data_IF_272129305215
#
_entry.id   IF_272129305215
#
_cell.length_a   1.000
_cell.length_b   1.000
_cell.length_c   1.000
_cell.angle_alpha   90.00
_cell.angle_beta   90.00
_cell.angle_gamma   90.00
#
_symmetry.space_group_name_H-M   'P 1'
#
loop_
_entity.id
_entity.type
_entity.pdbx_description
1 polymer ?
#
# COMPACT_ATOMS: atom_id res chain seq x y z
N UNK A 1 3.11 -54.33 9.72
CA UNK A 1 3.81 -53.36 8.40
C UNK A 1 2.88 -52.47 7.75
N UNK A 2 3.17 -51.25 7.99
CA UNK A 2 2.85 -50.42 6.89
C UNK A 2 3.78 -49.46 7.29
N UNK A 3 4.79 -49.14 7.18
CA UNK A 3 5.40 -47.85 7.05
C UNK A 3 5.44 -46.95 6.08
N UNK A 4 4.76 -45.88 6.43
CA UNK A 4 4.59 -44.81 5.66
C UNK A 4 4.92 -43.54 6.20
N UNK A 5 6.57 -43.60 6.98
CA UNK A 5 7.55 -43.07 7.15
C UNK A 5 8.00 -42.21 5.78
N UNK A 6 8.30 -40.99 5.78
CA UNK A 6 9.54 -40.59 5.02
C UNK A 6 9.13 -40.47 3.11
N UNK A 7 8.25 -39.43 2.96
CA UNK A 7 8.23 -38.90 1.99
C UNK A 7 8.02 -37.25 2.07
N UNK A 8 8.56 -36.45 2.88
CA UNK A 8 8.82 -35.42 2.83
C UNK A 8 9.50 -35.05 2.03
N UNK A 9 9.19 -34.31 0.82
CA UNK A 9 10.10 -33.58 -0.34
C UNK A 9 11.06 -32.91 0.24
N UNK A 10 12.24 -33.15 -0.54
CA UNK A 10 13.77 -32.16 -0.06
C UNK A 10 13.57 -31.00 -1.07
N UNK A 11 12.53 -30.54 -1.28
CA UNK A 11 12.50 -29.55 -2.40
C UNK A 11 12.97 -28.07 -1.51
N UNK A 12 14.17 -27.78 -2.50
CA UNK A 12 14.94 -26.68 -2.58
C UNK A 12 13.81 -25.37 -1.67
N UNK A 13 14.36 -24.53 -0.53
CA UNK A 13 13.30 -23.59 -0.34
C UNK A 13 13.40 -22.41 -1.40
N UNK A 14 12.48 -22.46 -2.24
CA UNK A 14 12.93 -20.99 -3.35
C UNK A 14 13.16 -19.51 -2.71
N UNK A 15 14.28 -18.72 -2.67
CA UNK A 15 14.19 -17.87 -2.55
C UNK A 15 14.74 -16.99 -3.37
N UNK A 16 13.77 -15.58 -3.33
CA UNK A 16 13.99 -14.11 -3.93
C UNK A 16 15.71 -13.51 -4.45
N UNK A 17 16.08 -13.13 -5.17
CA UNK A 17 17.38 -12.30 -5.18
C UNK A 17 17.63 -11.32 -4.44
N UNK A 18 18.13 -10.44 -4.09
CA UNK A 18 18.68 -9.19 -3.18
C UNK A 18 19.55 -8.58 -4.32
N UNK A 19 19.32 -7.85 -4.66
CA UNK A 19 19.98 -6.99 -6.29
C UNK A 19 20.50 -5.98 -5.84
N UNK A 20 20.74 -5.52 -4.38
CA UNK A 20 20.87 -4.19 -3.43
C UNK A 20 22.10 -3.54 -4.32
N UNK A 21 23.27 -3.85 -5.33
CA UNK A 21 24.36 -3.08 -5.66
C UNK A 21 23.48 -2.82 -7.26
N UNK A 22 22.67 -3.07 -7.57
CA UNK A 22 21.87 -2.66 -8.91
C UNK A 22 20.72 -1.94 -8.48
N UNK A 23 20.07 -2.15 -7.35
CA UNK A 23 19.17 -0.89 -7.04
C UNK A 23 19.73 0.35 -6.41
N UNK A 24 20.92 0.57 -5.79
CA UNK A 24 21.92 1.62 -5.50
C UNK A 24 22.34 2.13 -6.76
N UNK A 25 22.64 1.25 -7.70
CA UNK A 25 23.45 2.42 -8.39
C UNK A 25 22.26 2.87 -9.72
N UNK A 26 21.11 2.56 -9.96
CA UNK A 26 19.88 3.29 -10.38
C UNK A 26 19.59 4.42 -9.39
N UNK A 27 19.49 3.74 -8.11
CA UNK A 27 18.62 5.20 -7.54
C UNK A 27 19.90 6.23 -6.99
N UNK A 28 21.27 6.11 -6.96
CA UNK A 28 22.07 7.25 -7.45
C UNK A 28 22.42 8.23 -8.57
N UNK A 29 22.14 7.15 -9.46
CA UNK A 29 21.65 7.61 -10.87
C UNK A 29 20.33 8.65 -11.20
N UNK A 30 19.60 8.47 -10.77
CA UNK A 30 17.91 9.48 -10.22
C UNK A 30 18.55 10.54 -9.26
N UNK A 31 18.86 10.05 -8.27
CA UNK A 31 19.06 11.48 -7.46
C UNK A 31 20.29 12.13 -7.93
N UNK A 32 21.07 11.94 -8.35
CA UNK A 32 22.00 12.93 -9.34
C UNK A 32 21.28 13.49 -10.44
N UNK A 33 20.47 12.99 -11.12
CA UNK A 33 20.00 13.79 -12.30
C UNK A 33 18.48 14.35 -11.54
N UNK A 34 17.95 14.62 -10.28
CA UNK A 34 16.76 14.86 -10.17
C UNK A 34 17.95 16.16 -8.94
N UNK A 35 19.07 15.87 -8.50
CA UNK A 35 19.72 17.01 -7.85
C UNK A 35 19.11 17.06 -5.98
N UNK A 36 18.70 16.06 -5.96
CA UNK A 36 18.21 15.71 -4.34
C UNK A 36 18.20 14.17 -3.98
N UNK A 37 17.98 14.07 -2.96
CA UNK A 37 17.79 12.71 -2.40
C UNK A 37 16.99 11.60 -2.98
N UNK A 38 16.36 10.53 -2.99
CA UNK A 38 15.25 9.84 -3.37
C UNK A 38 14.92 8.68 -2.31
N UNK A 39 13.89 8.58 -1.71
CA UNK A 39 13.41 7.82 -0.76
C UNK A 39 12.44 6.92 -1.80
N UNK A 40 12.87 5.75 -1.95
CA UNK A 40 11.89 4.47 -2.81
C UNK A 40 11.18 3.83 -1.88
N UNK A 41 9.92 3.55 -2.22
CA UNK A 41 9.17 3.10 -1.31
C UNK A 41 8.75 1.72 -2.38
N UNK A 42 8.19 1.00 -2.01
CA UNK A 42 7.45 -0.12 -3.38
C UNK A 42 6.97 -1.25 -2.06
N UNK A 43 5.86 -1.81 -3.14
CA UNK A 43 4.97 -3.33 -2.89
C UNK A 43 5.11 -4.27 -3.35
N UNK A 44 5.01 -5.40 -3.08
CA UNK A 44 4.88 -6.32 -3.98
C UNK A 44 3.29 -6.75 -3.63
N UNK A 45 2.49 -7.05 -5.01
CA UNK A 45 0.53 -7.32 -5.11
C UNK A 45 0.14 -8.31 -3.43
N UNK A 46 1.27 -8.56 -2.84
CA UNK A 46 0.66 -9.37 -1.30
C UNK A 46 1.46 -8.43 -0.71
N UNK A 47 2.29 -7.22 -0.79
CA UNK A 47 2.80 -6.60 0.74
C UNK A 47 1.88 -4.98 0.86
N UNK A 48 1.50 -4.16 1.26
CA UNK A 48 0.86 -2.91 1.42
C UNK A 48 0.99 -2.09 2.58
N UNK A 49 1.04 -0.64 2.35
CA UNK A 49 1.67 0.08 3.05
C UNK A 49 0.92 0.04 5.16
N UNK A 50 1.33 -0.25 6.24
CA UNK A 50 1.50 -0.78 7.13
C UNK A 50 2.19 -0.17 8.42
N UNK A 51 1.95 0.19 9.73
CA UNK A 51 2.53 0.71 10.21
C UNK A 51 4.00 0.29 10.72
N UNK A 52 4.64 -0.77 10.70
CA UNK A 52 5.86 -1.18 10.43
C UNK A 52 7.07 -0.65 9.19
N UNK A 53 6.28 0.66 8.38
CA UNK A 53 7.31 0.84 7.60
C UNK A 53 7.70 2.43 7.70
N UNK A 54 6.81 2.91 9.10
CA UNK A 54 7.16 4.05 9.46
C UNK A 54 8.59 3.99 10.35
N UNK A 55 9.08 3.03 10.91
CA UNK A 55 9.79 2.90 11.39
C UNK A 55 10.90 1.91 10.72
N UNK A 56 10.34 1.74 9.79
CA UNK A 56 11.71 1.56 8.67
C UNK A 56 12.13 2.51 7.76
N UNK A 57 10.99 3.82 7.62
CA UNK A 57 11.42 4.97 6.57
C UNK A 57 12.29 5.75 7.77
N UNK A 58 11.67 5.75 9.11
CA UNK A 58 12.53 7.03 10.04
C UNK A 58 14.21 5.94 10.09
N UNK A 59 14.49 4.88 10.20
CA UNK A 59 15.80 4.19 10.25
C UNK A 59 16.63 4.90 9.12
N UNK A 60 15.89 5.20 7.72
CA UNK A 60 16.45 5.51 6.23
C UNK A 60 16.61 6.67 6.17
N UNK A 61 15.58 8.00 6.95
CA UNK A 61 15.53 9.43 6.76
C UNK A 61 16.61 10.26 8.04
N UNK A 62 16.69 9.32 9.14
CA UNK A 62 17.90 9.56 10.22
C UNK A 62 19.17 9.35 9.29
N UNK A 63 19.55 8.60 8.76
CA UNK A 63 20.36 8.44 7.56
C UNK A 63 20.82 9.45 6.66
N UNK A 64 19.41 9.63 6.31
CA UNK A 64 19.46 10.57 5.09
C UNK A 64 19.44 12.43 5.24
N UNK A 65 19.46 12.59 6.57
CA UNK A 65 19.16 13.67 7.24
C UNK A 65 18.55 14.68 6.25
N UNK A 66 18.56 16.32 7.31
CA UNK A 66 17.69 17.07 6.00
C UNK A 66 17.97 17.43 5.08
N UNK A 67 16.99 17.56 4.11
CA UNK A 67 17.05 18.23 2.62
C UNK A 67 16.17 19.26 2.89
N UNK A 68 16.17 20.09 1.60
CA UNK A 68 15.17 21.13 1.02
C UNK A 68 14.28 20.65 0.61
N UNK A 69 14.49 19.43 -0.36
CA UNK A 69 13.88 18.08 -0.97
C UNK A 69 14.17 17.30 -1.24
N UNK A 70 12.52 16.17 -1.22
CA UNK A 70 12.86 14.28 -1.51
C UNK A 70 11.87 13.88 -1.68
N UNK A 71 12.35 13.59 -3.01
CA UNK A 71 11.76 12.61 -3.83
C UNK A 71 11.59 11.45 -3.48
N UNK A 72 9.95 11.15 -3.75
CA UNK A 72 9.58 10.07 -3.00
C UNK A 72 8.99 8.66 -4.16
N UNK A 73 9.66 8.05 -4.51
CA UNK A 73 8.82 7.06 -5.32
C UNK A 73 8.20 5.62 -4.83
N UNK A 74 6.76 6.02 -4.95
CA UNK A 74 6.14 5.21 -4.73
C UNK A 74 5.55 4.39 -5.78
N UNK A 75 5.50 2.86 -6.15
CA UNK A 75 4.16 2.19 -6.21
C UNK A 75 4.05 1.23 -5.02
N UNK A 76 2.17 1.34 -5.02
CA UNK A 76 1.96 0.15 -4.06
C UNK A 76 0.30 0.43 -4.69
N UNK A 77 -0.16 -1.01 -4.25
CA UNK A 77 -1.84 -1.53 -4.31
C UNK A 77 -2.22 -0.84 -2.85
N UNK A 78 -1.64 0.47 -2.61
CA UNK A 78 -2.47 0.51 -1.16
C UNK A 78 -2.46 -0.04 0.11
N UNK A 79 -3.08 0.00 1.39
CA UNK A 79 -2.64 -0.56 2.67
C UNK A 79 -3.73 0.09 3.68
N UNK A 80 -3.01 0.84 4.89
CA UNK A 80 -2.95 1.49 6.25
C UNK A 80 -3.33 3.12 5.70
N UNK A 81 -4.64 3.60 5.34
CA UNK A 81 -4.11 5.18 5.60
C UNK A 81 -3.93 6.19 6.58
N UNK A 82 -3.82 5.70 7.67
CA UNK A 82 -3.47 6.27 8.77
C UNK A 82 -1.61 6.07 8.74
N UNK A 83 -0.79 4.98 8.40
CA UNK A 83 0.63 4.51 8.14
C UNK A 83 0.97 5.43 7.11
N UNK A 84 0.00 6.18 5.75
CA UNK A 84 0.45 6.71 5.24
C UNK A 84 0.70 8.29 5.85
N UNK A 85 -0.39 8.08 6.40
CA UNK A 85 -0.47 9.65 6.91
C UNK A 85 1.15 9.91 7.82
N UNK A 86 1.38 9.04 8.42
CA UNK A 86 2.12 8.68 9.85
C UNK A 86 3.53 8.53 8.61
N UNK A 87 3.88 7.93 7.78
CA UNK A 87 5.17 7.97 6.57
C UNK A 87 4.93 9.73 6.58
N UNK A 88 4.18 10.13 5.56
CA UNK A 88 4.26 10.92 4.96
C UNK A 88 5.03 12.37 6.28
N UNK A 89 4.38 12.51 7.26
CA UNK A 89 4.42 13.60 8.24
C UNK A 89 5.91 12.82 8.86
N UNK A 90 6.81 11.99 8.50
CA UNK A 90 7.90 11.98 9.40
C UNK A 90 8.62 11.64 7.95
N UNK A 91 8.30 12.09 6.81
CA UNK A 91 9.30 12.15 5.29
C UNK A 91 9.45 13.83 5.64
N UNK A 92 8.31 14.42 5.68
CA UNK A 92 7.90 16.09 6.08
C UNK A 92 9.40 16.96 7.37
N UNK A 93 9.15 15.74 8.20
CA UNK A 93 9.66 16.42 8.98
C UNK A 93 11.25 16.36 9.03
N UNK A 94 11.80 15.81 7.84
CA UNK A 94 13.17 15.56 6.98
C UNK A 94 13.51 16.27 5.68
N UNK A 95 12.60 17.47 5.36
CA UNK A 95 12.24 17.64 4.07
C UNK A 95 11.42 19.04 4.15
N UNK A 96 11.87 19.76 3.95
CA UNK A 96 11.31 20.89 2.96
C UNK A 96 10.08 20.80 2.27
N UNK A 97 10.08 20.36 0.71
CA UNK A 97 9.42 19.87 0.08
C UNK A 97 9.60 18.15 -0.02
N UNK A 98 8.30 17.64 -0.49
CA UNK A 98 8.33 16.64 -0.78
C UNK A 98 8.18 16.12 -2.25
N UNK A 99 8.33 15.58 -3.32
CA UNK A 99 8.13 15.32 -4.77
C UNK A 99 7.43 14.08 -4.63
N UNK A 100 6.17 13.65 -5.42
CA UNK A 100 6.47 12.10 -5.26
C UNK A 100 6.40 11.93 -6.97
N UNK A 101 7.22 10.84 -7.11
CA UNK A 101 7.50 9.79 -7.97
C UNK A 101 6.36 8.87 -8.39
N UNK A 102 5.41 9.18 -9.52
CA UNK A 102 5.03 7.54 -9.90
C UNK A 102 4.50 7.31 -11.32
N UNK A 103 5.59 6.49 -11.09
CA UNK A 103 5.83 5.43 -12.66
C UNK A 103 4.81 5.00 -12.94
N UNK A 104 3.99 4.60 -11.84
CA UNK A 104 2.91 2.91 -11.99
C UNK A 104 1.83 3.57 -11.03
N UNK A 105 1.17 2.18 -10.49
CA UNK A 105 0.17 2.25 -9.78
C UNK A 105 0.57 2.93 -7.89
N UNK A 106 -0.08 3.85 -7.91
CA UNK A 106 -0.55 4.31 -6.67
C UNK A 106 -1.67 4.29 -5.79
N UNK A 107 -2.21 3.24 -5.19
CA UNK A 107 -3.87 2.98 -5.35
C UNK A 107 -4.08 3.16 -3.54
N UNK A 108 -5.33 3.79 -3.47
CA UNK A 108 -5.59 3.83 -2.11
C UNK A 108 -4.61 4.55 -0.93
N UNK A 109 -4.44 4.37 -0.07
CA UNK A 109 -3.02 4.37 0.85
C UNK A 109 -2.24 4.87 0.38
N UNK A 110 -1.50 4.75 -1.22
CA UNK A 110 -0.56 5.47 -1.69
C UNK A 110 -0.92 6.57 -2.63
N UNK A 111 -2.06 6.65 -3.34
CA UNK A 111 -2.83 7.88 -3.22
C UNK A 111 -2.86 8.88 -1.91
N UNK A 112 -3.08 8.49 -0.73
CA UNK A 112 -3.01 9.04 0.42
C UNK A 112 -1.44 10.30 0.28
N UNK A 113 -0.82 8.93 0.55
CA UNK A 113 0.92 9.43 0.37
C UNK A 113 1.09 10.52 -0.62
N UNK A 114 0.91 10.24 -1.75
CA UNK A 114 0.45 11.45 -2.92
C UNK A 114 -0.52 12.54 -2.68
N UNK A 115 -1.06 12.73 -1.94
CA UNK A 115 -1.60 14.02 -1.28
C UNK A 115 -0.94 14.71 -0.69
N UNK A 116 0.20 13.86 0.36
CA UNK A 116 1.10 14.62 0.99
C UNK A 116 1.79 14.97 0.39
N UNK A 117 2.30 15.35 -0.52
CA UNK A 117 3.25 15.97 -1.74
C UNK A 117 3.37 16.79 -2.21
N UNK A 118 4.03 18.01 -2.13
CA UNK A 118 3.85 19.28 -2.99
C UNK A 118 3.72 19.13 -4.19
N UNK A 119 4.09 18.08 -5.28
CA UNK A 119 4.35 18.27 -5.97
C UNK A 119 4.24 16.60 -6.58
N UNK A 120 2.98 15.79 -7.42
CA UNK A 120 3.39 14.28 -7.86
C UNK A 120 3.64 14.44 -9.67
N UNK A 121 4.78 13.76 -9.91
CA UNK A 121 5.10 13.29 -11.05
C UNK A 121 4.91 12.29 -11.70
N UNK A 122 4.04 12.06 -12.90
CA UNK A 122 2.97 11.18 -12.97
C UNK A 122 4.31 10.56 -14.38
N UNK A 123 4.19 8.96 -14.37
CA UNK A 123 4.40 8.07 -15.57
C UNK A 123 3.72 8.16 -16.42
N UNK A 124 3.62 8.02 -17.68
CA UNK A 124 2.81 7.75 -19.09
C UNK A 124 1.73 6.21 -18.56
N UNK A 125 2.61 5.70 -17.83
CA UNK A 125 1.62 4.35 -16.66
C UNK A 125 1.01 4.41 -15.38
N UNK A 126 1.38 5.55 -15.42
CA UNK A 126 0.71 5.90 -13.78
C UNK A 126 -0.27 6.47 -13.76
N UNK A 127 -1.19 6.06 -12.65
CA UNK A 127 -2.41 6.11 -12.39
C UNK A 127 -2.48 6.10 -10.80
N UNK A 128 -3.83 6.81 -10.12
CA UNK A 128 -3.73 6.96 -9.20
C UNK A 128 -5.44 6.34 -8.34
N UNK A 129 -5.93 5.91 -7.48
CA UNK A 129 -7.02 5.51 -7.48
C UNK A 129 -8.28 6.44 -6.35
N UNK A 130 -9.38 6.07 -6.10
CA UNK A 130 -10.29 6.45 -5.41
C UNK A 130 -9.82 5.91 -3.90
N UNK A 131 -9.72 6.90 -2.77
CA UNK A 131 -9.42 6.21 -1.57
C UNK A 131 -10.47 6.28 -0.34
N UNK A 132 -11.73 5.95 -1.27
CA UNK A 132 -13.16 5.25 -0.65
C UNK A 132 -13.20 4.17 0.32
N UNK A 133 -13.41 4.05 1.47
CA UNK A 133 -13.10 2.56 2.94
C UNK A 133 -14.37 2.16 2.57
N UNK A 134 -13.85 0.54 2.04
CA UNK A 134 -14.60 -0.56 2.35
C UNK A 134 -13.88 -0.97 3.81
N UNK A 135 -15.11 -1.93 4.53
CA UNK A 135 -14.33 -2.82 5.38
C UNK A 135 -14.81 -4.11 5.91
N UNK A 136 -14.05 -5.00 6.37
CA UNK A 136 -14.41 -6.52 6.76
C UNK A 136 -14.55 -6.16 8.61
N UNK A 137 -15.91 -6.22 9.05
CA UNK A 137 -16.04 -6.02 10.34
C UNK A 137 -16.38 -7.34 10.52
N UNK A 138 -15.82 -7.60 12.23
CA UNK A 138 -16.35 -9.08 12.83
C UNK A 138 -18.32 -9.92 12.62
N UNK A 139 -19.17 -8.56 12.28
CA UNK A 139 -20.52 -8.60 12.27
C UNK A 139 -20.63 -8.64 10.71
N UNK A 140 -19.35 -8.48 9.73
CA UNK A 140 -19.91 -8.30 8.35
C UNK A 140 -20.79 -9.41 7.79
N UNK A 141 -21.85 -9.62 7.08
CA UNK A 141 -22.17 -10.55 6.12
C UNK A 141 -21.28 -11.63 6.03
N UNK A 142 -21.81 -13.24 5.55
CA UNK A 142 -20.77 -14.03 5.00
C UNK A 142 -20.77 -14.38 3.88
N UNK A 143 -20.32 -14.41 3.07
CA UNK A 143 -20.97 -15.18 1.50
C UNK A 143 -21.10 -17.04 1.95
N UNK A 144 -21.04 -17.54 0.63
CA UNK A 144 -21.47 -19.16 0.35
C UNK A 144 -19.97 -19.94 0.95
N UNK A 145 -19.09 -19.40 1.14
CA UNK A 145 -18.06 -19.75 1.14
C UNK A 145 -17.54 -19.49 2.40
N UNK A 146 -18.43 -18.82 3.43
CA UNK A 146 -18.49 -18.49 4.64
C UNK A 146 -17.28 -18.02 5.03
N UNK A 147 -16.85 -17.01 4.16
CA UNK A 147 -15.91 -15.95 4.12
C UNK A 147 -16.58 -14.58 4.89
N UNK A 148 -16.28 -13.50 5.54
CA UNK A 148 -16.64 -12.21 5.96
C UNK A 148 -16.46 -11.47 4.70
N UNK A 149 -17.36 -10.62 3.89
CA UNK A 149 -18.15 -9.69 2.79
C UNK A 149 -17.08 -8.25 3.69
N UNK A 150 -16.54 -8.01 2.23
CA UNK A 150 -16.34 -6.37 2.87
C UNK A 150 -17.90 -5.50 2.68
N UNK A 151 -17.99 -4.43 3.47
CA UNK A 151 -19.10 -3.32 3.21
C UNK A 151 -18.40 -2.30 2.92
N UNK A 152 -18.90 -1.50 1.83
CA UNK A 152 -19.07 -0.09 1.42
C UNK A 152 -19.85 0.96 2.04
N UNK A 153 -19.76 1.67 2.49
CA UNK A 153 -20.44 2.68 3.24
C UNK A 153 -21.41 3.52 1.98
N UNK A 154 -20.78 3.28 0.45
CA UNK A 154 -20.55 4.28 -0.86
C UNK A 154 -22.05 3.27 -1.40
N UNK A 155 -21.73 2.15 -1.30
CA UNK A 155 -22.75 0.97 -2.30
C UNK A 155 -24.22 0.87 -1.01
N UNK A 156 -23.92 1.81 0.18
CA UNK A 156 -25.13 1.38 1.32
C UNK A 156 -26.05 2.85 0.76
N UNK A 157 -24.92 3.48 1.05
CA UNK A 157 -25.78 5.06 0.39
C UNK A 157 -26.12 4.69 -0.85
N UNK A 158 -25.83 4.32 -1.93
CA UNK A 158 -26.62 4.19 -2.94
C UNK A 158 -28.00 3.32 -3.35
N UNK A 159 -27.90 2.36 -2.99
CA UNK A 159 -28.71 1.59 -2.01
C UNK A 159 -30.45 2.32 -1.63
N UNK A 160 -29.89 3.02 -0.63
CA UNK A 160 -30.63 4.23 0.56
C UNK A 160 -31.15 4.93 -1.08
N UNK A 161 -30.00 5.33 -1.25
CA UNK A 161 -30.47 6.81 -2.49
C UNK A 161 -31.95 5.98 -3.48
N UNK A 162 -31.51 4.95 -3.70
CA UNK A 162 -32.30 4.32 -5.37
C UNK A 162 -33.50 4.22 -4.30
N UNK A 163 -33.59 3.63 -3.41
CA UNK A 163 -34.60 3.31 -2.31
C UNK A 163 -36.13 4.36 -2.31
N UNK A 164 -34.89 5.75 -2.09
CA UNK A 164 -35.49 7.04 -1.31
C UNK A 164 -36.71 7.43 -2.91
N UNK A 165 -35.70 7.26 -4.10
CA UNK A 165 -35.88 7.73 -5.84
C UNK A 165 -37.44 6.84 -5.85
N UNK A 166 -37.05 5.77 -5.82
CA UNK A 166 -38.47 5.11 -6.42
C UNK A 166 -39.78 4.65 -5.68
N UNK A 167 -39.34 4.89 -4.39
CA UNK A 167 -40.59 4.98 -3.41
C UNK A 167 -41.18 6.47 -2.52
N UNK A 168 -40.73 7.08 -3.15
CA UNK A 168 -41.12 8.48 -2.81
C UNK A 168 -42.47 8.62 -2.49
N UNK A 169 -43.22 7.42 -1.91
CA UNK A 169 -44.79 7.74 -1.37
C UNK A 169 -45.06 6.45 -0.31
N UNK A 170 -44.05 6.16 0.03
CA UNK A 170 -43.66 4.95 1.21
C UNK A 170 -43.07 5.50 2.40
N UNK A 171 -43.80 5.79 3.24
CA UNK A 171 -42.95 6.32 4.44
C UNK A 171 -42.12 5.16 5.28
N UNK A 172 -41.42 3.95 4.42
CA UNK A 172 -40.45 2.55 4.81
C UNK A 172 -39.50 3.25 4.93
N UNK A 173 -39.03 2.70 6.16
CA UNK A 173 -37.33 3.26 6.58
C UNK A 173 -36.54 2.07 5.85
N UNK A 174 -35.75 2.16 4.83
CA UNK A 174 -35.05 1.49 4.73
C UNK A 174 -33.58 0.39 5.34
N UNK A 175 -33.22 1.52 6.24
CA UNK A 175 -32.22 0.86 7.31
C UNK A 175 -32.68 -0.01 8.12
N UNK A 176 -34.16 -0.05 8.11
CA UNK A 176 -35.00 -1.93 8.94
C UNK A 176 -35.12 -3.19 7.88
N UNK A 177 -35.08 -2.66 6.63
CA UNK A 177 -35.21 -3.61 5.53
C UNK A 177 -33.44 -4.06 5.71
N UNK A 178 -32.65 -3.30 5.65
CA UNK A 178 -31.07 -3.21 5.30
C UNK A 178 -30.44 -4.28 6.69
N UNK A 179 -30.88 -3.89 7.69
CA UNK A 179 -30.84 -4.76 9.16
C UNK A 179 -30.41 -6.11 9.12
N UNK A 180 -31.36 -6.62 8.45
CA UNK A 180 -31.49 -8.10 8.47
C UNK A 180 -30.27 -8.57 7.35
N UNK A 181 -29.34 -7.81 6.86
CA UNK A 181 -28.46 -8.36 6.38
C UNK A 181 -27.52 -7.82 6.44
N UNK A 182 -27.07 -6.45 7.04
CA UNK A 182 -26.01 -5.81 7.40
C UNK A 182 -26.06 -5.43 8.66
N UNK A 183 -25.44 -5.98 9.78
CA UNK A 183 -25.42 -5.76 11.03
C UNK A 183 -25.35 -3.89 11.23
N UNK A 184 -25.99 -3.49 12.15
CA UNK A 184 -26.10 -2.18 12.42
C UNK A 184 -24.47 -1.46 13.22
N UNK A 185 -23.85 -1.86 13.62
CA UNK A 185 -22.50 -1.86 13.99
C UNK A 185 -21.78 -1.70 12.87
N UNK A 186 -21.78 -2.34 11.60
CA UNK A 186 -21.23 -2.28 10.48
C UNK A 186 -21.27 -1.57 9.93
N UNK A 187 -22.50 -0.96 9.54
CA UNK A 187 -23.02 0.62 9.12
C UNK A 187 -22.18 1.12 9.62
N UNK A 188 -22.76 1.62 11.28
CA UNK A 188 -21.19 2.33 12.29
C UNK A 188 -20.11 2.40 12.22
N UNK A 189 -19.83 1.01 11.37
CA UNK A 189 -18.14 1.03 11.50
C UNK A 189 -17.66 1.72 9.74
N UNK A 190 -18.20 1.67 9.07
CA UNK A 190 -17.74 1.95 7.68
C UNK A 190 -18.35 3.66 7.69
N UNK A 191 -19.22 4.16 8.21
CA UNK A 191 -19.53 5.29 8.31
C UNK A 191 -17.94 5.94 8.83
N UNK A 192 -17.86 5.30 10.24
CA UNK A 192 -16.69 5.51 11.17
C UNK A 192 -15.61 5.91 9.86
N UNK A 193 -15.05 4.97 9.36
CA UNK A 193 -14.19 4.66 8.13
C UNK A 193 -13.91 5.75 7.35
N UNK A 194 -15.31 5.86 6.47
CA UNK A 194 -15.00 6.89 5.26
C UNK A 194 -14.96 8.11 5.98
N UNK A 195 -15.53 8.69 7.23
CA UNK A 195 -15.30 9.75 8.08
C UNK A 195 -13.55 9.88 8.45
N UNK A 196 -12.86 9.01 8.68
CA UNK A 196 -11.96 8.80 9.26
C UNK A 196 -11.10 9.17 7.45
N UNK A 197 -10.84 8.45 6.45
CA UNK A 197 -10.67 9.19 5.16
C UNK A 197 -10.57 9.95 4.52
N UNK A 198 -11.85 10.56 4.59
CA UNK A 198 -11.90 11.72 4.25
C UNK A 198 -10.92 13.06 5.36
N UNK A 199 -10.81 12.82 6.81
CA UNK A 199 -9.96 12.94 7.34
C UNK A 199 -8.70 13.66 7.18
N UNK A 200 -8.04 11.98 7.02
CA UNK A 200 -6.67 11.99 6.44
C UNK A 200 -6.32 12.60 5.10
N UNK A 201 -6.92 12.34 4.24
CA UNK A 201 -6.80 12.90 2.88
C UNK A 201 -6.50 14.51 2.87
N UNK A 202 -7.61 15.23 4.11
CA UNK A 202 -7.66 16.83 4.27
C UNK A 202 -6.37 16.84 5.08
N UNK A 203 -5.82 16.08 6.43
CA UNK A 203 -4.46 16.90 6.28
C UNK A 203 -3.64 16.35 6.19
N UNK A 204 -3.45 15.72 4.90
CA UNK A 204 -2.45 15.43 3.76
C UNK A 204 -2.39 16.77 3.29
N UNK A 205 -3.39 16.89 2.29
CA UNK A 205 -3.33 17.94 1.56
C UNK A 205 -3.45 19.25 2.38
N UNK A 206 -2.87 19.63 3.71
CA UNK A 206 -2.88 20.76 4.53
C UNK A 206 -1.76 20.88 4.64
N UNK A 207 -0.45 19.97 4.46
CA UNK A 207 0.88 20.28 4.42
C UNK A 207 1.30 21.12 3.52
N UNK A 208 0.44 21.33 2.01
CA UNK A 208 0.83 22.69 1.01
C UNK A 208 0.09 23.14 0.28
N UNK A 209 -1.25 23.02 0.28
CA UNK A 209 -2.76 23.66 0.58
C UNK A 209 -2.93 24.38 1.90
N UNK A 210 -3.14 25.89 1.22
CA UNK A 210 -4.06 26.44 1.86
C UNK A 210 -5.60 26.77 2.20
N UNK A 211 -5.80 26.71 1.15
CA UNK A 211 -7.03 27.03 1.10
C UNK A 211 -8.47 25.65 1.16
N UNK A 212 -8.98 26.02 2.46
CA UNK A 212 -9.55 24.18 3.51
C UNK A 212 -11.05 24.21 2.39
N UNK A 213 -11.30 25.13 1.08
CA UNK A 213 -12.82 24.23 0.43
C UNK A 213 -12.28 23.80 -0.42
N UNK A 214 -11.28 24.22 -1.32
CA UNK A 214 -10.18 23.51 -1.97
C UNK A 214 -9.81 21.82 -1.55
N UNK A 215 -9.42 21.83 -0.45
CA UNK A 215 -9.26 20.58 0.33
C UNK A 215 -10.30 19.92 0.30
N UNK A 216 -11.15 20.54 1.21
CA UNK A 216 -12.47 19.63 1.16
C UNK A 216 -12.76 18.96 -0.30
N UNK A 217 -13.12 19.99 -1.02
CA UNK A 217 -13.55 19.63 -2.56
C UNK A 217 -12.55 18.26 -2.94
N UNK A 218 -11.54 18.52 -3.04
CA UNK A 218 -10.40 17.24 -3.54
C UNK A 218 -10.85 16.19 -2.14
N UNK A 219 -10.96 16.11 -1.40
CA UNK A 219 -11.06 15.01 -0.41
C UNK A 219 -12.08 14.59 -0.43
N UNK A 220 -13.43 15.16 -0.89
CA UNK A 220 -14.55 14.27 -1.38
C UNK A 220 -14.65 13.75 -2.25
N UNK A 221 -14.21 14.26 -3.37
CA UNK A 221 -14.17 13.93 -4.52
C UNK A 221 -13.39 12.45 -4.92
N UNK A 222 -12.07 12.63 -4.12
CA UNK A 222 -11.60 11.44 -3.97
C UNK A 222 -11.98 9.68 -3.15
N UNK A 223 -13.08 10.44 -2.57
CA UNK A 223 -13.97 9.58 -1.19
C UNK A 223 -15.27 9.13 -1.83
N UNK A 224 -15.96 9.98 -2.76
CA UNK A 224 -17.27 9.63 -3.16
C UNK A 224 -17.38 10.31 -4.76
N UNK A 225 -16.71 10.13 -5.60
CA UNK A 225 -17.16 10.39 -6.86
C UNK A 225 -16.89 9.21 -7.67
N UNK A 226 -15.72 8.87 -7.73
CA UNK A 226 -16.04 7.46 -8.41
C UNK A 226 -16.59 5.86 -8.04
N UNK A 227 -17.14 5.47 -8.85
CA UNK A 227 -18.06 4.39 -8.93
C UNK A 227 -17.19 3.14 -8.34
N UNK A 228 -16.05 3.40 -8.63
CA UNK A 228 -15.30 2.00 -7.96
C UNK A 228 -14.32 2.08 -7.50
N UNK A 229 -13.76 1.78 -6.69
CA UNK A 229 -12.57 1.88 -5.92
C UNK A 229 -11.25 1.93 -6.47
N UNK A 230 -11.23 0.97 -7.41
CA UNK A 230 -10.02 0.95 -8.83
C UNK A 230 -10.04 1.28 -9.62
N UNK A 231 -10.61 2.70 -10.40
CA UNK A 231 -11.13 3.23 -10.94
C UNK A 231 -9.61 3.80 -11.22
N UNK A 232 -9.38 4.37 -12.50
CA UNK A 232 -7.48 4.68 -12.43
C UNK A 232 -7.74 6.32 -12.59
N UNK A 233 -7.37 6.87 -11.81
CA UNK A 233 -7.02 8.49 -12.26
C UNK A 233 -5.93 9.07 -12.63
N UNK A 234 -6.16 8.83 -13.88
CA UNK A 234 -5.11 9.81 -14.60
C UNK A 234 -4.68 10.78 -14.96
N UNK A 235 -3.24 11.15 -14.91
CA UNK A 235 -2.50 12.92 -14.54
C UNK A 235 -3.65 13.70 -15.19
N UNK A 236 -4.19 13.66 -16.13
CA UNK A 236 -5.43 14.57 -17.04
C UNK A 236 -6.36 14.60 -15.84
N UNK A 237 -7.25 13.69 -15.43
CA UNK A 237 -8.59 13.78 -14.17
C UNK A 237 -7.39 14.34 -12.86
N UNK A 238 -6.28 13.66 -12.20
CA UNK A 238 -5.58 14.18 -10.79
C UNK A 238 -6.03 15.56 -11.17
N UNK A 239 -5.23 16.46 -12.40
CA UNK A 239 -5.17 17.91 -12.64
C UNK A 239 -6.39 18.42 -12.68
N UNK A 240 -7.81 17.75 -13.29
CA UNK A 240 -9.08 18.65 -12.69
C UNK A 240 -9.74 18.32 -11.63
N UNK A 241 -9.21 17.45 -10.70
CA UNK A 241 -9.63 17.51 -9.28
C UNK A 241 -8.82 18.45 -8.55
N UNK A 242 -7.77 19.06 -8.77
CA UNK A 242 -7.00 20.05 -8.68
C UNK A 242 -5.74 19.68 -7.62
N UNK A 243 -5.10 18.26 -7.45
CA UNK A 243 -3.74 18.05 -7.63
C UNK A 243 -2.65 18.46 -8.76
N UNK A 244 -1.75 19.09 -8.25
CA UNK A 244 -0.90 19.39 -8.17
C UNK A 244 0.08 18.32 -9.09
N UNK A 245 -0.21 18.21 -10.31
CA UNK A 245 0.76 16.73 -11.12
C UNK A 245 1.23 17.45 -12.44
N UNK A 246 2.33 17.08 -12.38
CA UNK A 246 3.22 17.22 -13.59
C UNK A 246 3.66 16.06 -14.64
N UNK A 247 3.85 16.29 -15.59
CA UNK A 247 4.41 14.74 -16.16
C UNK A 247 6.16 14.83 -15.81
N UNK A 248 6.50 13.42 -15.63
CA UNK A 248 7.75 12.94 -15.49
C UNK A 248 8.81 13.22 -16.16
N UNK A 249 9.94 13.38 -16.08
CA UNK A 249 11.18 13.72 -17.01
C UNK A 249 11.09 12.02 -17.49
N UNK A 250 11.11 11.98 -18.56
CA UNK A 250 11.39 10.60 -19.53
C UNK A 250 12.70 9.52 -19.06
N UNK A 251 13.72 10.25 -18.68
CA UNK A 251 14.45 9.50 -18.12
C UNK A 251 14.78 8.91 -16.92
N UNK A 252 13.85 10.25 -15.93
CA UNK A 252 13.51 9.69 -14.86
C UNK A 252 12.83 8.65 -15.08
N UNK A 253 11.58 8.29 -15.58
CA UNK A 253 10.84 7.45 -15.47
C UNK A 253 11.33 6.22 -16.10
N UNK A 254 12.03 6.30 -16.96
CA UNK A 254 12.58 5.01 -17.62
C UNK A 254 13.62 4.11 -16.31
N UNK A 255 14.48 5.35 -15.71
CA UNK A 255 15.23 4.70 -14.34
C UNK A 255 14.24 4.43 -13.44
N UNK A 256 13.06 4.65 -13.14
CA UNK A 256 12.75 4.41 -11.99
C UNK A 256 11.88 2.83 -12.37
N UNK A 257 11.50 2.55 -13.84
CA UNK A 257 10.83 1.60 -14.44
C UNK A 257 11.56 0.30 -14.34
N UNK A 258 12.96 0.77 -14.75
CA UNK A 258 14.66 -0.38 -14.25
C UNK A 258 14.27 -0.40 -13.25
N UNK A 259 14.12 0.25 -12.01
CA UNK A 259 14.46 0.48 -10.98
C UNK A 259 13.00 -0.78 -10.02
N UNK A 260 12.09 -0.26 -10.50
CA UNK A 260 11.01 -1.24 -10.55
C UNK A 260 11.24 -2.75 -10.80
N UNK A 261 11.50 -2.77 -12.43
CA UNK A 261 11.51 -4.48 -12.28
C UNK A 261 12.73 -5.19 -11.81
N UNK A 262 14.35 -4.37 -11.06
CA UNK A 262 15.16 -5.14 -9.90
C UNK A 262 14.06 -5.50 -8.75
N UNK A 263 13.38 -4.24 -8.25
CA UNK A 263 12.01 -4.67 -7.18
C UNK A 263 11.09 -5.89 -7.73
N UNK A 264 10.36 -6.14 -8.63
CA UNK A 264 9.66 -6.95 -9.06
C UNK A 264 10.31 -8.46 -9.22
N UNK A 265 11.95 -8.53 -9.28
CA UNK A 265 12.32 -9.80 -9.11
C UNK A 265 12.69 -9.90 -7.84
N UNK A 266 13.01 -9.14 -6.72
CA UNK A 266 12.87 -9.38 -5.77
C UNK A 266 12.18 -9.72 -4.92
N UNK A 267 10.66 -9.57 -5.50
CA UNK A 267 9.38 -9.31 -4.56
C UNK A 267 8.56 -10.54 -5.25
N UNK A 268 9.41 -11.46 -6.37
CA UNK A 268 8.64 -12.35 -6.98
C UNK A 268 8.14 -13.21 -6.48
N UNK A 269 6.62 -14.24 -6.36
CA UNK A 269 6.02 -15.22 -5.75
C UNK A 269 7.63 -16.36 -5.40
N UNK A 270 8.05 -16.96 -4.09
CA UNK A 270 8.60 -18.00 -3.91
C UNK A 270 8.34 -18.52 -2.92
N UNK A 271 7.11 -19.25 -3.47
CA UNK A 271 6.07 -20.34 -2.78
C UNK A 271 6.74 -22.01 -3.16
N UNK A 272 7.29 -22.33 -1.82
CA UNK A 272 7.74 -23.76 -2.25
C UNK A 272 6.67 -25.07 -1.48
N UNK A 273 5.99 -25.85 -2.65
CA UNK A 273 4.70 -26.70 -2.32
C UNK A 273 5.80 -27.76 -1.90
N UNK A 274 5.90 -28.54 -0.67
CA UNK A 274 6.54 -29.99 -0.39
C UNK A 274 5.22 -30.96 -0.70
N UNK A 275 3.96 -30.56 0.07
CA UNK A 275 2.87 -31.58 -0.54
C UNK A 275 1.41 -30.84 -0.99
N UNK A 276 0.36 -30.98 -1.08
CA UNK A 276 -0.99 -30.84 -1.22
C UNK A 276 -1.16 -30.21 0.01
N UNK A 277 -0.84 -30.52 1.50
CA UNK A 277 -1.16 -29.63 2.65
C UNK A 277 -0.08 -29.09 3.14
N UNK A 278 0.99 -29.00 2.57
CA UNK A 278 2.48 -28.23 3.27
C UNK A 278 2.87 -27.39 1.96
N UNK A 279 3.41 -26.37 2.42
CA UNK A 279 4.32 -24.94 1.65
C UNK A 279 4.91 -24.13 2.41
N UNK A 280 5.45 -23.79 2.12
CA UNK A 280 6.62 -22.37 2.25
C UNK A 280 6.94 -21.45 1.49
N UNK A 281 6.35 -20.10 2.48
CA UNK A 281 6.63 -18.79 1.69
C UNK A 281 7.49 -18.01 2.16
N UNK A 282 8.16 -17.57 1.14
CA UNK A 282 10.24 -16.81 1.24
C UNK A 282 9.97 -15.53 0.10
N UNK A 283 9.05 -14.20 0.63
CA UNK A 283 8.91 -13.52 -0.23
C UNK A 283 9.64 -12.04 0.37
N UNK A 284 9.75 -11.03 -0.58
CA UNK A 284 9.99 -9.82 -0.09
C UNK A 284 8.58 -9.24 -0.65
N UNK A 285 7.94 -8.39 0.48
CA UNK A 285 6.51 -7.69 0.06
C UNK A 285 7.10 -6.33 0.08
N UNK A 286 7.57 -5.59 1.03
CA UNK A 286 7.40 -4.42 1.24
C UNK A 286 9.44 -4.22 0.61
N UNK A 287 9.67 -3.06 -0.17
CA UNK A 287 11.02 -2.20 -0.02
C UNK A 287 10.94 -0.82 0.52
N UNK A 288 11.77 -0.61 1.20
CA UNK A 288 12.23 0.78 1.43
C UNK A 288 13.63 1.01 1.22
N UNK A 289 13.99 1.99 0.41
CA UNK A 289 15.51 2.17 0.02
C UNK A 289 15.71 4.13 -0.39
N UNK A 290 16.73 4.16 0.22
CA UNK A 290 18.01 5.16 -0.04
C UNK A 290 19.02 5.07 -0.30
N UNK A 291 19.87 6.23 -0.82
CA UNK A 291 21.42 5.71 -0.76
C UNK A 291 21.99 5.29 0.12
N UNK A 292 22.81 4.23 -0.09
CA UNK A 292 23.93 3.50 0.76
C UNK A 292 22.82 2.63 1.69
N UNK A 293 21.80 2.13 1.82
CA UNK A 293 20.54 1.32 2.39
C UNK A 293 19.38 1.19 1.86
N UNK A 294 19.13 -0.34 1.97
CA UNK A 294 17.68 -0.81 2.08
C UNK A 294 16.76 -1.65 2.80
N UNK A 295 16.30 -1.61 3.32
CA UNK A 295 15.19 -1.98 4.40
C UNK A 295 14.05 -2.68 3.43
N UNK A 296 13.78 -4.17 3.77
CA UNK A 296 12.57 -4.71 2.89
C UNK A 296 11.70 -5.88 4.62
N UNK A 297 10.65 -5.85 4.14
CA UNK A 297 9.88 -7.03 5.00
C UNK A 297 10.19 -7.97 4.27
N UNK A 298 10.31 -9.34 4.60
CA UNK A 298 10.50 -10.64 4.33
C UNK A 298 9.43 -11.72 4.86
N UNK A 299 8.42 -11.93 4.41
CA UNK A 299 7.81 -13.15 4.60
C UNK A 299 8.41 -14.84 4.66
N UNK A 300 8.42 -15.16 5.84
CA UNK A 300 9.07 -16.27 5.90
C UNK A 300 8.62 -17.36 7.07
N UNK A 301 7.61 -18.21 6.02
CA UNK A 301 6.59 -18.98 6.95
C UNK A 301 5.81 -20.12 5.89
N UNK A 302 6.03 -21.13 7.13
CA UNK A 302 5.14 -22.67 6.57
C UNK A 302 3.82 -22.44 6.48
N UNK A 303 3.11 -23.13 5.46
CA UNK A 303 1.45 -22.93 5.62
C UNK A 303 0.96 -24.16 5.54
N UNK A 304 0.25 -24.56 6.73
CA UNK A 304 -0.42 -26.14 6.67
C UNK A 304 -1.81 -26.17 6.52
N UNK A 305 -2.69 -26.81 5.23
CA UNK A 305 -3.78 -27.02 5.06
C UNK A 305 -4.47 -28.11 6.15
N UNK A 306 -5.07 -27.58 7.11
CA UNK A 306 -5.98 -28.10 7.88
C UNK A 306 -7.39 -28.37 7.59
N UNK A 307 -7.56 -29.80 6.65
CA UNK A 307 -8.71 -30.40 6.29
C UNK A 307 -9.85 -29.89 7.40
N UNK A 308 -10.06 -30.53 8.20
CA UNK A 308 -11.28 -30.42 9.22
C UNK A 308 -11.74 -29.10 9.27
N UNK A 309 -10.77 -28.12 9.50
CA UNK A 309 -10.80 -26.44 9.78
C UNK A 309 -11.49 -26.22 8.14
N UNK A 310 -10.78 -26.26 7.19
CA UNK A 310 -11.00 -26.38 5.72
C UNK A 310 -10.26 -24.86 5.79
N UNK A 311 -9.08 -24.86 6.21
CA UNK A 311 -8.23 -23.70 6.59
C UNK A 311 -6.95 -23.72 6.25
N UNK A 312 -6.03 -22.57 6.17
CA UNK A 312 -4.79 -23.13 5.89
C UNK A 312 -4.12 -21.95 7.29
N UNK A 313 -3.29 -22.71 7.63
CA UNK A 313 -2.73 -22.32 9.12
C UNK A 313 -1.28 -21.84 8.54
N UNK A 314 -0.96 -20.80 9.33
CA UNK A 314 0.48 -20.47 9.48
C UNK A 314 1.23 -21.24 10.26
N UNK A 315 2.71 -21.73 10.11
CA UNK A 315 3.31 -22.49 10.97
C UNK A 315 4.64 -21.90 10.74
N UNK A 316 5.78 -21.73 11.60
CA UNK A 316 7.22 -21.66 11.93
C UNK A 316 7.43 -20.05 11.32
N UNK A 317 6.45 -19.13 11.93
CA UNK A 317 6.54 -17.78 11.26
C UNK A 317 7.67 -17.30 11.76
N UNK A 318 8.93 -16.97 10.61
CA UNK A 318 10.10 -16.20 10.76
C UNK A 318 10.24 -15.29 10.42
N UNK A 319 9.04 -14.73 9.59
CA UNK A 319 9.03 -12.62 9.46
C UNK A 319 10.01 -12.00 9.56
N UNK A 320 10.10 -11.15 9.02
CA UNK A 320 10.99 -9.83 9.84
C UNK A 320 11.35 -8.94 8.68
N UNK A 321 11.75 -7.95 9.08
CA UNK A 321 12.56 -6.76 9.17
C UNK A 321 13.78 -6.70 8.49
N UNK A 322 14.47 -6.61 7.75
CA UNK A 322 16.20 -6.88 7.13
C UNK A 322 16.49 -5.82 6.98
N UNK A 323 17.76 -4.89 7.28
CA UNK A 323 18.56 -3.95 6.90
C UNK A 323 19.65 -4.28 5.95
N UNK A 324 19.85 -4.17 5.18
CA UNK A 324 21.09 -3.85 4.20
C UNK A 324 21.74 -2.65 4.03
N UNK A 325 23.12 -2.71 3.93
CA UNK A 325 23.91 -1.82 4.13
C UNK A 325 25.37 -2.36 3.34
N UNK A 326 26.17 -1.13 2.56
CA UNK A 326 27.48 -1.67 1.94
C UNK A 326 28.55 -0.66 3.35
N UNK A 327 28.97 -1.91 4.32
CA UNK A 327 30.16 -1.26 5.12
C UNK A 327 31.65 -1.69 4.36
N UNK A 328 32.62 -0.86 4.38
CA UNK A 328 33.87 -1.09 3.76
C UNK A 328 33.59 -1.96 2.46
N UNK A 329 32.69 -1.55 1.72
CA UNK A 329 32.74 -2.13 0.47
C UNK A 329 32.17 -4.07 0.44
N UNK A 330 31.68 -4.40 1.43
CA UNK A 330 30.70 -5.43 2.08
C UNK A 330 29.68 -5.33 2.42
N UNK A 331 28.55 -6.01 1.72
CA UNK A 331 27.31 -5.98 2.36
C UNK A 331 26.89 -6.56 3.29
N UNK A 332 26.62 -5.79 4.34
CA UNK A 332 25.96 -6.04 5.40
C UNK A 332 24.65 -6.40 6.00
N UNK A 333 23.61 -7.95 5.94
CA UNK A 333 22.56 -7.69 6.33
C UNK A 333 22.21 -8.58 7.74
N UNK A 334 21.22 -7.54 8.18
CA UNK A 334 20.96 -7.73 9.70
C UNK A 334 19.47 -7.72 9.78
N UNK A 335 19.02 -8.52 10.93
CA UNK A 335 17.54 -8.08 11.14
C UNK A 335 17.22 -6.94 11.88
N UNK A 336 16.40 -6.41 11.21
CA UNK A 336 15.50 -5.00 11.90
C UNK A 336 14.56 -5.46 12.80
N UNK A 337 14.29 -5.22 14.05
CA UNK A 337 13.60 -5.58 15.37
C UNK A 337 12.43 -4.39 15.19
N UNK A 338 11.63 -4.39 14.48
CA UNK A 338 10.20 -3.69 14.46
C UNK A 338 9.19 -4.31 15.49
N UNK A 339 9.05 -3.86 16.28
CA UNK A 339 7.55 -5.25 17.53
C UNK A 339 6.74 -4.44 17.40
#
# INVERSE_FOLDING_TARGET
MDSSADNASTAKIKQPPVLFSKTQALLSRIGKRLNAPVLAYWNSPRGSICHGDVMAAYALLERLGQHETIYLFVKSDGGNGQASLRLMNLIRQHAGQVKLLAPLECSSAATMLALGADEIQMGPMAYLTAVDTSLTHELSPLDRENDRVSVSLDELNRVIGRWNTENSQANLNAYQALFQYVHPLVIGAVDRASSLSVMLCRELLSYHLTDESKIMEIAHTLNAKYPSHGYPIMRGEAKKIGLNVLPMDKQVNDDLLALNLLYGEMGQRATTDFDEFRSHSNEIINILEVEGQQIYFQNDKDWFYRNEERRWITMNDNSNWRVLRSVEGRLRKEVFHIA
#
